data_IF_987337316960
#
_entry.id   IF_987337316960
#
_cell.length_a   1.000
_cell.length_b   1.000
_cell.length_c   1.000
_cell.angle_alpha   90.00
_cell.angle_beta   90.00
_cell.angle_gamma   90.00
#
_symmetry.space_group_name_H-M   'P 1'
#
loop_
_entity.id
_entity.type
_entity.pdbx_description
1 polymer ?
#
# COMPACT_ATOMS: atom_id res chain seq x y z
N UNK A 1 11.60 -8.62 1.46
CA UNK A 1 10.56 -9.19 1.04
C UNK A 1 9.91 -7.87 0.03
N UNK A 2 9.71 -8.21 -1.34
CA UNK A 2 9.50 -6.86 -2.24
C UNK A 2 9.16 -5.79 -2.14
N UNK A 3 8.18 -5.70 -1.19
CA UNK A 3 7.35 -4.54 -0.93
C UNK A 3 8.28 -4.12 0.11
N UNK A 4 7.77 -1.96 0.34
CA UNK A 4 8.51 -1.41 1.41
C UNK A 4 8.29 -2.35 2.86
N UNK A 5 9.01 -2.19 3.62
CA UNK A 5 9.37 -3.01 4.88
C UNK A 5 8.92 -1.71 6.13
N UNK A 6 8.84 -0.30 6.15
CA UNK A 6 8.91 0.26 7.10
C UNK A 6 7.55 1.70 6.44
N UNK A 7 6.57 1.31 7.59
CA UNK A 7 5.32 1.41 7.37
C UNK A 7 4.62 1.99 6.04
N UNK A 8 4.21 0.97 5.94
CA UNK A 8 3.55 0.29 4.75
C UNK A 8 2.06 -0.26 5.59
N UNK A 9 0.91 0.27 4.78
CA UNK A 9 -0.64 0.12 4.74
C UNK A 9 -0.82 -1.48 4.64
N UNK A 10 -1.60 -2.51 4.96
CA UNK A 10 -1.90 -3.42 4.58
C UNK A 10 -3.42 -3.85 5.01
N UNK A 11 -4.16 -5.04 4.48
CA UNK A 11 -5.68 -5.22 4.05
C UNK A 11 -5.81 -6.61 3.74
N UNK A 12 -7.01 -7.10 4.34
CA UNK A 12 -7.44 -8.51 4.08
C UNK A 12 -8.20 -8.10 2.86
N UNK A 13 -8.32 -8.69 1.86
CA UNK A 13 -9.57 -8.34 0.90
C UNK A 13 -9.53 -10.25 0.11
N UNK A 14 -10.82 -10.69 0.79
CA UNK A 14 -11.20 -12.06 0.01
C UNK A 14 -9.99 -13.02 0.62
N UNK A 15 -9.45 -14.14 -0.13
CA UNK A 15 -8.48 -14.67 0.13
C UNK A 15 -6.64 -14.39 0.11
N UNK A 16 -6.62 -12.83 0.17
CA UNK A 16 -5.50 -12.07 -0.38
C UNK A 16 -5.17 -11.25 0.84
N UNK A 17 -4.09 -11.32 1.28
CA UNK A 17 -3.16 -9.82 2.04
C UNK A 17 -2.90 -8.77 0.55
N UNK A 18 -3.23 -7.59 0.85
CA UNK A 18 -2.54 -6.69 0.45
C UNK A 18 -2.02 -5.47 1.25
N UNK A 19 -1.05 -5.58 0.67
CA UNK A 19 0.47 -4.11 1.05
C UNK A 19 0.12 -2.87 0.01
N UNK A 20 0.17 -2.02 0.67
CA UNK A 20 0.13 -0.65 -0.14
C UNK A 20 1.37 0.69 0.36
N UNK A 21 1.71 1.17 -0.29
CA UNK A 21 2.97 2.20 0.13
C UNK A 21 3.93 1.56 0.62
N UNK A 22 4.27 2.37 1.84
CA UNK A 22 5.12 2.52 3.00
C UNK A 22 6.50 3.04 2.36
N UNK A 23 7.75 2.94 2.64
CA UNK A 23 9.09 3.45 2.64
C UNK A 23 10.29 2.42 2.33
N UNK A 24 11.10 2.43 1.20
CA UNK A 24 11.98 1.65 1.03
C UNK A 24 13.44 2.68 2.23
N UNK A 25 14.38 1.39 2.87
CA UNK A 25 15.17 2.40 3.18
C UNK A 25 16.42 1.95 2.05
N UNK A 26 16.67 3.52 2.14
CA UNK A 26 18.22 4.14 1.14
C UNK A 26 19.52 3.65 1.41
N UNK A 27 19.38 4.16 2.80
CA UNK A 27 20.62 4.31 3.36
C UNK A 27 20.22 4.53 4.98
N UNK A 28 21.42 5.42 5.97
CA UNK A 28 21.24 5.53 7.31
C UNK A 28 20.34 6.44 7.47
N UNK A 29 20.07 7.67 6.74
CA UNK A 29 18.85 8.38 6.96
C UNK A 29 18.53 8.99 5.85
N UNK A 30 18.28 8.18 4.41
CA UNK A 30 17.06 7.72 3.64
C UNK A 30 16.03 7.19 3.59
N UNK A 31 15.56 7.70 3.28
CA UNK A 31 13.90 6.45 3.33
C UNK A 31 13.09 7.17 1.74
N UNK A 32 12.81 6.16 1.23
CA UNK A 32 11.56 7.16 -0.22
C UNK A 32 10.45 6.08 -0.05
N UNK A 33 9.43 6.74 -0.09
CA UNK A 33 8.32 6.77 -0.26
C UNK A 33 7.81 5.85 -1.49
N UNK A 34 6.89 4.70 -1.20
CA UNK A 34 6.67 4.47 -2.75
C UNK A 34 4.57 4.28 -2.67
N UNK A 35 4.64 3.85 -4.10
CA UNK A 35 3.18 3.97 -4.16
C UNK A 35 2.62 2.47 -4.29
N UNK A 36 3.63 1.69 -4.73
CA UNK A 36 3.83 0.63 -4.98
C UNK A 36 2.28 -0.46 -4.67
N UNK A 37 1.92 -1.49 -5.07
CA UNK A 37 0.43 -2.31 -4.11
C UNK A 37 1.09 -3.78 -4.42
N UNK A 38 1.17 -4.34 -3.49
CA UNK A 38 1.72 -6.03 -3.74
C UNK A 38 0.21 -6.71 -2.82
N UNK A 39 0.36 -7.94 -3.33
CA UNK A 39 -0.67 -8.99 -3.00
C UNK A 39 0.00 -10.46 -2.67
N UNK A 40 -0.87 -11.38 -1.63
CA UNK A 40 -0.39 -12.46 -1.45
C UNK A 40 -1.61 -13.07 -0.70
N UNK A 41 -1.91 -14.26 -1.97
CA UNK A 41 -2.72 -15.12 -1.44
C UNK A 41 -2.35 -16.38 -0.71
N UNK A 42 -3.72 -16.52 0.46
CA UNK A 42 -3.93 -17.65 1.27
C UNK A 42 -3.95 -19.00 0.78
N UNK A 43 -2.35 -19.38 0.18
CA UNK A 43 -2.43 -20.70 0.12
C UNK A 43 -1.57 -21.86 0.92
N UNK A 44 -1.27 -22.95 0.79
CA UNK A 44 0.02 -23.80 1.42
C UNK A 44 0.81 -23.24 1.51
N UNK A 45 1.62 -22.32 0.18
CA UNK A 45 2.79 -21.98 -0.36
C UNK A 45 2.63 -20.50 -0.86
N UNK A 46 2.41 -19.13 0.24
CA UNK A 46 1.95 -18.27 -0.20
C UNK A 46 3.18 -17.58 -0.22
N UNK A 47 3.25 -16.81 -2.17
CA UNK A 47 4.05 -16.02 -3.25
C UNK A 47 3.38 -14.23 -2.71
N UNK A 48 4.68 -13.83 -2.42
CA UNK A 48 4.25 -12.07 -2.90
C UNK A 48 4.11 -11.55 -4.27
N UNK A 49 3.69 -11.00 -4.91
CA UNK A 49 3.47 -10.74 -6.29
C UNK A 49 3.35 -9.40 -6.10
N UNK A 50 3.75 -8.31 -7.10
CA UNK A 50 3.58 -7.10 -7.99
C UNK A 50 1.74 -6.82 -7.76
N UNK A 51 0.98 -6.26 -7.70
CA UNK A 51 -0.26 -6.43 -8.34
C UNK A 51 -0.50 -6.10 -9.63
N UNK A 52 0.76 -4.95 -10.16
CA UNK A 52 0.18 -4.25 -11.24
C UNK A 52 -0.08 -2.83 -11.26
N UNK A 53 -1.35 -2.87 -9.95
CA UNK A 53 -1.50 -1.33 -9.21
C UNK A 53 -0.74 -0.93 -8.77
N UNK A 54 -1.18 0.80 -8.33
CA UNK A 54 -0.45 1.29 -7.81
C UNK A 54 -1.17 2.63 -6.80
N UNK A 55 -1.01 3.37 -5.96
CA UNK A 55 -1.66 3.95 -5.46
C UNK A 55 -1.21 5.46 -6.34
N UNK A 56 -2.27 5.91 -6.52
CA UNK A 56 -1.98 7.54 -7.39
C UNK A 56 -0.97 8.73 -6.57
N UNK A 57 -0.48 8.16 -5.27
CA UNK A 57 0.76 9.03 -4.93
C UNK A 57 1.52 7.77 -3.69
N UNK A 58 2.45 8.62 -3.80
CA UNK A 58 3.65 8.15 -2.84
C UNK A 58 3.47 8.26 -1.61
N UNK A 59 3.24 6.83 -0.37
CA UNK A 59 2.23 7.58 0.82
C UNK A 59 3.22 6.34 2.12
N UNK A 60 3.14 6.41 3.04
CA UNK A 60 3.39 5.43 4.25
C UNK A 60 2.44 5.84 5.24
N UNK A 61 2.48 5.37 6.24
CA UNK A 61 1.37 5.37 7.32
C UNK A 61 0.03 5.62 6.93
N UNK A 62 -0.38 5.01 5.81
CA UNK A 62 -1.91 5.09 5.17
C UNK A 62 -2.87 4.22 6.63
N UNK A 63 -4.18 4.40 6.41
CA UNK A 63 -4.58 3.59 7.12
C UNK A 63 -5.45 2.76 6.00
N UNK A 64 -5.73 1.27 6.42
CA UNK A 64 -6.65 0.77 5.40
C UNK A 64 -7.78 0.62 6.30
N UNK A 65 -9.30 0.58 5.45
CA UNK A 65 -10.72 0.59 6.61
C UNK A 65 -11.14 -0.42 5.41
N UNK A 66 -12.10 -1.79 6.40
CA UNK A 66 -12.74 -2.83 5.05
C UNK A 66 -14.45 -1.47 4.83
N UNK A 67 -14.54 -1.68 3.44
CA UNK A 67 -15.77 -0.86 2.71
C UNK A 67 -16.95 -1.68 2.47
N UNK A 68 -18.23 -1.23 2.34
CA UNK A 68 -19.10 -1.72 1.79
C UNK A 68 -18.82 -2.60 0.75
N UNK A 69 -19.38 -3.57 -0.05
CA UNK A 69 -19.18 -4.10 -1.36
C UNK A 69 -17.59 -5.11 -0.91
N UNK A 70 -17.27 -5.69 -0.30
CA UNK A 70 -15.83 -6.19 -0.27
C UNK A 70 -14.74 -5.22 -1.27
N UNK A 71 -14.15 -3.94 -0.55
CA UNK A 71 -13.47 -2.96 -1.18
C UNK A 71 -12.41 -2.53 0.06
N UNK A 72 -11.73 -2.27 -0.41
CA UNK A 72 -10.48 -1.39 0.71
C UNK A 72 -10.48 -0.33 0.85
N UNK A 73 -10.73 1.06 1.59
CA UNK A 73 -10.39 2.57 1.53
C UNK A 73 -8.54 2.10 2.43
N UNK A 74 -8.29 2.98 1.59
CA UNK A 74 -6.82 3.45 1.87
C UNK A 74 -6.92 5.07 2.16
N UNK A 75 -6.67 5.42 3.53
CA UNK A 75 -7.05 6.74 4.14
C UNK A 75 -5.48 7.69 4.37
N UNK A 76 -5.18 8.41 3.80
CA UNK A 76 -4.29 9.49 4.15
C UNK A 76 -2.94 8.85 4.21
N UNK A 77 -2.31 9.30 5.17
CA UNK A 77 -0.77 8.87 5.48
C UNK A 77 0.32 9.95 5.32
N UNK A 78 1.53 9.82 5.03
CA UNK A 78 2.70 10.56 5.35
C UNK A 78 3.55 10.45 3.60
N UNK A 79 4.08 11.33 3.17
CA UNK A 79 5.09 11.54 1.98
C UNK A 79 5.80 12.49 2.22
N UNK A 80 6.68 12.61 2.00
CA UNK A 80 7.92 13.50 1.58
C UNK A 80 8.02 14.22 0.19
N UNK A 81 8.17 15.89 0.17
CA UNK A 81 8.40 16.44 -0.88
C UNK A 81 9.47 16.07 -1.25
N UNK A 82 9.59 17.37 -2.59
CA UNK A 82 10.92 17.44 -3.33
C UNK A 82 12.17 18.01 -2.72
N UNK A 83 11.90 18.80 -1.40
CA UNK A 83 12.76 19.63 -0.60
C UNK A 83 12.97 18.33 0.49
N UNK A 84 12.67 17.33 0.93
CA UNK A 84 12.51 16.61 2.10
C UNK A 84 11.39 16.53 2.91
N UNK A 85 10.32 17.79 3.13
CA UNK A 85 9.34 17.70 4.07
C UNK A 85 8.49 16.93 4.03
N UNK A 86 8.37 16.01 4.95
CA UNK A 86 7.40 15.15 5.64
C UNK A 86 6.03 16.20 5.96
N UNK A 87 4.98 15.24 4.92
CA UNK A 87 3.77 16.26 4.60
C UNK A 87 2.38 15.23 4.70
N UNK A 88 1.43 15.53 5.67
CA UNK A 88 0.14 14.56 5.10
C UNK A 88 -0.55 14.86 4.27
N UNK A 89 -0.74 13.14 3.83
CA UNK A 89 -1.75 12.88 2.67
C UNK A 89 -2.84 13.51 2.86
N UNK A 90 -4.21 14.22 2.39
CA UNK A 90 -5.33 13.83 2.09
C UNK A 90 -5.86 13.19 1.27
N UNK A 91 -5.50 12.50 0.49
CA UNK A 91 -6.32 11.66 -0.33
C UNK A 91 -7.33 10.16 0.58
N UNK A 92 -8.28 9.79 0.02
CA UNK A 92 -8.62 9.12 -0.13
C UNK A 92 -8.97 7.72 -1.73
N UNK A 93 -7.84 6.60 -1.47
CA UNK A 93 -8.30 5.36 -2.67
C UNK A 93 -8.98 4.51 -2.05
N UNK A 94 -9.88 3.47 -3.39
CA UNK A 94 -10.39 2.36 -3.08
C UNK A 94 -9.72 1.50 -3.65
N UNK A 95 -9.81 0.22 -3.27
CA UNK A 95 -9.10 -1.29 -3.96
C UNK A 95 -10.34 -1.70 -4.37
N UNK A 96 -10.65 -1.90 -5.07
CA UNK A 96 -11.76 -2.68 -5.72
C UNK A 96 -10.97 -4.36 -6.92
N UNK A 97 -11.73 -5.49 -6.37
CA UNK A 97 -11.27 -6.67 -7.16
C UNK A 97 -12.32 -6.27 -8.53
N UNK A 98 -12.13 -6.48 -9.78
CA UNK A 98 -12.70 -6.51 -10.44
C UNK A 98 -13.21 -7.97 -11.31
N UNK A 99 -14.73 -8.16 -11.02
CA UNK A 99 -15.25 -9.12 -11.14
C UNK A 99 -15.54 -9.84 -12.27
N UNK A 100 -14.35 -10.08 -13.04
CA UNK A 100 -14.53 -10.69 -14.35
C UNK A 100 -15.11 -12.10 -14.24
N UNK A 101 -16.27 -12.46 -14.98
CA UNK A 101 -16.79 -13.60 -14.93
C UNK A 101 -16.05 -14.65 -15.50
#
# INVERSE_FOLDING_TARGET
>A
MPFATFAPAAGILQDKLWVFGGMFRLGPYGYEYVNHIFEMAFTEKPVWQHSGRYLRESKGFAQVVLLLGKRLGILGGHHYLADGQDTPVDTFETLELSTHP
#
